data_IF_770440795202
#
_entry.id   IF_770440795202
#
_cell.length_a   1.000
_cell.length_b   1.000
_cell.length_c   1.000
_cell.angle_alpha   90.00
_cell.angle_beta   90.00
_cell.angle_gamma   90.00
#
_symmetry.space_group_name_H-M   'P 1'
#
loop_
_entity.id
_entity.type
_entity.pdbx_description
1 polymer ?
#
# COMPACT_ATOMS: atom_id res chain seq x y z
N UNK A 1 3.63 -2.80 -7.86
CA UNK A 1 3.47 -3.43 -6.64
C UNK A 1 2.61 -3.10 -5.35
N UNK A 2 1.53 -3.74 -5.05
CA UNK A 2 0.85 -3.31 -4.27
C UNK A 2 1.10 -4.22 -2.73
N UNK A 3 1.70 -3.03 -1.55
CA UNK A 3 1.69 -4.03 -0.69
C UNK A 3 0.78 -4.11 0.52
N UNK A 4 0.43 -4.74 0.98
CA UNK A 4 -0.32 -4.77 2.28
C UNK A 4 0.41 -4.44 3.59
N UNK A 5 0.00 -3.44 4.52
CA UNK A 5 0.51 -2.81 5.87
C UNK A 5 0.31 -1.45 5.94
N UNK A 6 -0.01 -1.11 7.10
CA UNK A 6 -0.04 -0.01 7.63
C UNK A 6 0.83 1.42 6.96
N UNK A 7 0.19 2.52 7.02
CA UNK A 7 1.26 3.55 6.76
C UNK A 7 2.80 2.99 6.85
N UNK A 8 3.21 3.03 8.42
CA UNK A 8 4.42 3.31 9.79
C UNK A 8 4.89 1.41 9.09
N UNK A 9 4.44 0.42 9.02
CA UNK A 9 4.77 -0.58 8.07
C UNK A 9 5.36 -0.28 6.66
N UNK A 10 4.97 0.15 6.18
CA UNK A 10 5.19 0.45 4.87
C UNK A 10 6.31 1.45 4.73
N UNK A 11 6.70 2.59 5.69
CA UNK A 11 7.60 3.52 6.11
C UNK A 11 8.50 2.38 6.31
N UNK A 12 8.76 1.38 7.21
CA UNK A 12 9.74 0.55 7.92
C UNK A 12 10.22 -0.58 7.04
N UNK A 13 9.17 -0.97 5.55
CA UNK A 13 9.98 -1.24 4.44
C UNK A 13 10.67 -0.55 3.76
N UNK A 14 9.82 0.75 3.04
CA UNK A 14 11.03 1.45 2.31
C UNK A 14 12.50 1.76 3.20
N UNK A 15 12.53 1.75 4.19
CA UNK A 15 13.92 1.81 5.08
C UNK A 15 14.77 0.64 5.14
N UNK A 16 14.00 -0.68 4.78
CA UNK A 16 14.49 -1.74 4.49
C UNK A 16 14.80 -1.63 3.33
N UNK A 17 14.39 -1.68 2.56
CA UNK A 17 14.05 -1.64 0.70
C UNK A 17 15.50 -0.76 0.36
N UNK A 18 15.69 0.65 0.81
CA UNK A 18 16.76 1.75 0.64
C UNK A 18 18.04 1.03 1.43
N UNK A 19 17.87 0.74 2.68
CA UNK A 19 19.14 -0.28 2.93
C UNK A 19 19.77 -1.13 2.33
N UNK A 20 18.76 -2.15 1.42
CA UNK A 20 19.44 -3.08 0.16
C UNK A 20 19.75 -2.59 -0.81
N UNK A 21 19.39 -1.69 -1.15
CA UNK A 21 20.19 -1.00 -2.41
C UNK A 21 19.44 -1.14 -3.31
N UNK A 22 17.61 -0.99 -2.99
CA UNK A 22 16.97 -0.65 -4.16
C UNK A 22 16.70 0.81 -4.44
N UNK A 23 16.85 0.95 -6.15
CA UNK A 23 16.76 2.29 -6.76
C UNK A 23 15.75 3.11 -6.21
N UNK A 24 15.68 4.46 -6.15
CA UNK A 24 14.30 5.41 -5.97
C UNK A 24 13.07 5.06 -6.63
N UNK A 25 13.74 4.46 -8.18
CA UNK A 25 12.60 4.44 -9.46
C UNK A 25 11.59 3.02 -9.05
N UNK A 26 12.67 2.04 -8.39
CA UNK A 26 12.01 0.86 -8.18
C UNK A 26 10.85 1.10 -7.09
N UNK A 27 11.27 1.71 -5.82
CA UNK A 27 10.85 2.25 -4.56
C UNK A 27 9.26 2.91 -5.08
N UNK A 28 9.12 3.71 -6.01
CA UNK A 28 8.26 4.48 -6.58
C UNK A 28 7.34 3.83 -7.34
N UNK A 29 7.35 2.44 -7.62
CA UNK A 29 6.58 1.87 -7.95
C UNK A 29 5.56 0.94 -7.12
N UNK A 30 6.60 0.84 -5.96
CA UNK A 30 5.60 0.71 -4.86
C UNK A 30 4.53 0.99 -4.54
N UNK A 31 3.29 1.06 -4.50
CA UNK A 31 2.03 1.46 -3.97
C UNK A 31 1.78 0.61 -2.91
N UNK A 32 1.95 1.54 -1.55
CA UNK A 32 1.54 1.54 -0.14
C UNK A 32 1.07 2.51 0.67
N UNK A 33 -0.16 2.15 2.07
CA UNK A 33 -0.61 1.39 1.90
C UNK A 33 -1.61 0.84 0.65
N UNK A 34 -1.75 -0.66 0.36
CA UNK A 34 -2.89 -1.11 -0.68
C UNK A 34 -4.00 -0.72 0.31
N UNK A 35 -5.17 -0.53 -0.10
CA UNK A 35 -6.60 -0.13 0.56
C UNK A 35 -6.75 1.11 1.06
N UNK A 36 -8.02 1.95 0.33
CA UNK A 36 -8.45 3.04 1.08
C UNK A 36 -8.88 3.59 2.85
N UNK A 37 -7.84 4.75 3.17
CA UNK A 37 -8.11 5.36 4.11
C UNK A 37 -9.72 5.20 4.25
N UNK A 38 -9.89 3.84 5.86
CA UNK A 38 -11.53 3.75 5.86
C UNK A 38 -11.31 3.88 7.69
N UNK A 39 -9.91 3.65 7.90
CA UNK A 39 -9.72 3.22 9.40
C UNK A 39 -10.21 2.22 10.07
N UNK A 40 -9.71 1.09 8.56
CA UNK A 40 -9.85 -0.52 9.06
C UNK A 40 -9.29 -1.30 10.30
N UNK A 41 -9.89 -1.66 11.12
CA UNK A 41 -9.38 -2.67 12.08
C UNK A 41 -9.42 -4.37 12.21
N UNK A 42 -10.66 -4.27 11.21
CA UNK A 42 -10.69 -5.90 11.59
C UNK A 42 -10.22 -6.57 9.83
N UNK A 43 -10.18 -7.82 9.74
CA UNK A 43 -9.68 -8.85 8.15
C UNK A 43 -10.78 -8.01 7.04
N UNK A 44 -12.30 -8.06 7.73
CA UNK A 44 -13.21 -7.37 6.96
C UNK A 44 -12.94 -5.92 6.50
N UNK A 45 -13.00 -5.13 7.32
CA UNK A 45 -12.61 -3.90 7.18
C UNK A 45 -11.44 -3.45 6.03
N UNK A 46 -10.80 -4.39 6.57
CA UNK A 46 -9.54 -4.58 5.26
C UNK A 46 -9.74 -4.94 3.51
N UNK A 47 -10.30 -5.94 4.01
CA UNK A 47 -10.55 -6.36 2.53
C UNK A 47 -11.77 -5.37 1.76
N UNK A 48 -12.79 -5.02 2.04
CA UNK A 48 -13.33 -4.00 1.67
C UNK A 48 -12.54 -2.12 1.29
N UNK A 49 -11.83 -1.78 2.07
CA UNK A 49 -10.67 -1.10 1.75
C UNK A 49 -9.97 -1.35 0.47
N UNK A 50 -9.31 -2.66 0.37
CA UNK A 50 -8.72 -2.66 -0.39
C UNK A 50 -9.82 -2.82 -2.16
N UNK A 51 -10.69 -3.50 -1.76
CA UNK A 51 -11.88 -3.45 -2.68
C UNK A 51 -12.26 -2.60 -3.24
N UNK A 52 -12.12 -1.40 -2.53
CA UNK A 52 -12.78 0.11 -2.82
C UNK A 52 -11.39 0.60 -3.14
N UNK A 53 -10.23 0.57 -3.22
CA UNK A 53 -9.14 1.02 -3.93
C UNK A 53 -9.52 0.54 -5.53
N UNK A 54 -9.36 -0.94 -5.54
CA UNK A 54 -9.26 -1.46 -6.85
C UNK A 54 -10.50 -0.61 -7.95
N UNK A 55 -11.61 -0.55 -7.14
CA UNK A 55 -12.86 -0.02 -7.84
C UNK A 55 -12.50 1.70 -8.49
N UNK A 56 -11.75 2.19 -7.32
CA UNK A 56 -11.58 3.49 -7.45
C UNK A 56 -10.31 3.33 -8.79
N UNK A 57 -9.60 2.71 -9.03
CA UNK A 57 -8.24 2.45 -10.08
C UNK A 57 -8.82 2.25 -11.24
N UNK A 58 -10.10 1.35 -11.03
CA UNK A 58 -10.58 0.95 -12.26
C UNK A 58 -11.61 1.93 -12.84
N UNK A 59 -12.33 3.01 -12.36
CA UNK A 59 -13.15 4.30 -12.62
C UNK A 59 -12.84 5.27 -12.51
N UNK A 60 -11.75 5.44 -11.62
CA UNK A 60 -11.46 6.85 -11.98
C UNK A 60 -9.68 7.17 -12.16
N UNK A 61 -9.30 6.11 -12.35
CA UNK A 61 -7.55 5.95 -12.91
C UNK A 61 -7.72 6.40 -14.68
#
# INVERSE_FOLDING_TARGET
LGCLGSTRTHAKRLDRLRAAGTTESQLARIHAPVGLDIGAKTPAEIAVSVLAQVTRVLRQG
#
